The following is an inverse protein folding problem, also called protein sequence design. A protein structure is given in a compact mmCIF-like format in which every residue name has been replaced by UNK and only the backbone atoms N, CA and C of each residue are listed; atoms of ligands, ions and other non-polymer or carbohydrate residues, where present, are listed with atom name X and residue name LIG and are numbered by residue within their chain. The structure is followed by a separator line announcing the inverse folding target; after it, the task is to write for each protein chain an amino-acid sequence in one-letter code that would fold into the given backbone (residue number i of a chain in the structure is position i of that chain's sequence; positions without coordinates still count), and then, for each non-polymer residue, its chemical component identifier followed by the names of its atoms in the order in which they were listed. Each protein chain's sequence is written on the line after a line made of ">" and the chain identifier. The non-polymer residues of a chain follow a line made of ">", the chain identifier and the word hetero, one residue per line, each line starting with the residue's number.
data_IF_564679716183
#
_entry.id   IF_564679716183
#
_cell.length_a   1.000
_cell.length_b   1.000
_cell.length_c   1.000
_cell.angle_alpha   90.00
_cell.angle_beta   90.00
_cell.angle_gamma   90.00
#
_symmetry.space_group_name_H-M   'P 1'
#
loop_
_entity.id
_entity.type
_entity.pdbx_description
1 polymer ?
#
# COMPACT_ATOMS: atom_id res chain seq x y z
N UNK A 1 64.69 16.84 15.72
CA UNK A 1 64.66 17.13 14.20
C UNK A 1 62.67 16.02 13.77
N UNK A 2 61.76 16.19 14.12
CA UNK A 2 60.87 17.44 14.16
C UNK A 2 60.53 17.93 12.42
N UNK A 3 59.93 17.69 11.64
CA UNK A 3 58.08 18.59 12.08
C UNK A 3 57.00 17.73 10.69
N UNK A 4 56.16 17.47 11.61
CA UNK A 4 54.90 17.75 11.79
C UNK A 4 54.28 18.37 10.10
N UNK A 5 52.87 17.21 9.76
CA UNK A 5 52.28 18.45 8.94
C UNK A 5 50.77 17.62 9.14
N UNK A 6 49.76 18.68 9.15
CA UNK A 6 48.14 18.51 9.64
C UNK A 6 47.76 18.46 7.96
N UNK A 7 46.23 17.22 8.16
CA UNK A 7 44.84 17.79 7.89
C UNK A 7 43.94 16.79 8.53
N UNK A 8 43.08 17.88 8.55
CA UNK A 8 42.13 17.28 9.26
C UNK A 8 40.88 16.79 8.30
N UNK A 9 40.55 15.55 8.90
CA UNK A 9 39.72 14.88 8.26
C UNK A 9 38.37 15.23 8.34
N UNK A 10 37.87 15.93 7.80
CA UNK A 10 36.31 16.04 7.73
C UNK A 10 35.07 14.84 7.83
N UNK A 11 34.77 14.59 8.58
CA UNK A 11 33.68 13.12 8.99
C UNK A 11 32.60 14.12 8.00
N UNK A 12 31.57 13.46 7.17
CA UNK A 12 30.25 14.07 6.66
C UNK A 12 29.38 13.60 7.97
N UNK A 13 28.88 13.97 8.37
CA UNK A 13 27.21 13.79 9.57
C UNK A 13 26.51 12.66 9.13
N UNK A 14 26.51 11.33 10.44
CA UNK A 14 25.38 10.50 10.32
C UNK A 14 24.10 11.56 11.14
N UNK A 15 23.02 11.53 10.40
CA UNK A 15 21.74 12.01 10.68
C UNK A 15 21.77 11.49 12.43
N UNK A 16 21.76 12.02 13.32
CA UNK A 16 21.40 11.59 14.74
C UNK A 16 19.80 12.11 14.79
N UNK A 17 18.87 10.37 15.40
CA UNK A 17 17.38 11.02 15.61
C UNK A 17 17.33 10.23 17.01
N UNK A 18 17.50 10.44 17.77
CA UNK A 18 16.95 9.52 19.33
C UNK A 18 17.36 10.73 20.68
N UNK A 19 16.01 11.45 20.96
CA UNK A 19 16.25 11.70 22.69
C UNK A 19 15.28 10.63 23.70
N UNK A 20 15.95 10.14 24.58
CA UNK A 20 15.78 9.09 25.33
C UNK A 20 14.63 9.85 26.25
N UNK A 21 14.06 9.09 27.07
CA UNK A 21 12.61 9.94 27.83
C UNK A 21 13.05 10.14 29.23
N UNK A 22 11.73 11.22 29.63
CA UNK A 22 11.42 11.44 31.00
C UNK A 22 10.23 11.15 31.15
N UNK A 23 9.73 10.36 32.54
CA UNK A 23 8.19 10.58 32.28
C UNK A 23 8.03 11.30 33.68
N UNK A 24 6.98 12.35 33.51
CA UNK A 24 6.07 12.80 35.00
C UNK A 24 5.35 13.04 34.40
N UNK A 25 3.45 12.68 34.59
CA UNK A 25 2.77 12.53 35.52
C UNK A 25 1.67 13.22 36.42
N UNK A 26 0.68 12.55 36.52
CA UNK A 26 -0.82 13.06 37.36
C UNK A 26 -1.92 13.31 36.37
N UNK A 27 -3.10 13.30 36.63
CA UNK A 27 -4.17 13.66 37.23
C UNK A 27 -5.57 13.26 36.19
N UNK A 28 -7.09 13.28 36.98
CA UNK A 28 -7.80 13.00 36.96
C UNK A 28 -9.49 13.71 37.36
N UNK A 29 -10.51 13.56 37.14
CA UNK A 29 -11.36 13.22 36.39
C UNK A 29 -12.27 14.71 36.94
N UNK A 30 -13.28 14.53 36.06
CA UNK A 30 -14.21 15.19 36.20
C UNK A 30 -15.73 14.86 35.14
N UNK A 31 -16.56 14.61 35.06
CA UNK A 31 -17.94 14.16 35.31
C UNK A 31 -19.14 15.50 34.61
N UNK A 32 -20.32 14.61 33.64
CA UNK A 32 -21.86 14.96 33.90
C UNK A 32 -21.96 16.16 33.13
N UNK A 33 -23.12 15.77 32.19
CA UNK A 33 -23.80 16.83 32.70
C UNK A 33 -25.04 16.45 31.27
N UNK A 34 -26.34 15.53 31.54
CA UNK A 34 -27.88 15.40 31.32
C UNK A 34 -28.44 16.46 30.62
N UNK A 35 -28.48 16.75 29.71
CA UNK A 35 -30.16 17.30 29.56
C UNK A 35 -30.88 17.02 28.41
N UNK A 36 -32.25 16.69 29.29
CA UNK A 36 -33.30 16.61 28.86
C UNK A 36 -34.51 17.69 28.72
N UNK A 37 -34.73 18.09 27.55
CA UNK A 37 -35.98 18.75 27.62
C UNK A 37 -36.98 18.47 26.21
N UNK A 38 -37.99 18.18 26.71
CA UNK A 38 -39.84 17.75 26.29
C UNK A 38 -40.26 19.07 25.79
N UNK A 39 -41.02 19.24 25.05
CA UNK A 39 -42.14 19.36 24.40
C UNK A 39 -43.00 18.75 22.96
N UNK A 40 -44.41 18.56 23.62
CA UNK A 40 -45.27 18.48 22.44
C UNK A 40 -45.67 19.41 22.53
N UNK A 41 -46.24 19.68 21.05
CA UNK A 41 -47.98 19.95 20.82
C UNK A 41 -47.88 19.40 19.36
N UNK A 42 -49.56 18.99 19.07
CA UNK A 42 -50.07 18.21 18.08
C UNK A 42 -50.96 19.90 17.12
N UNK A 43 -51.37 19.01 16.23
CA UNK A 43 -52.83 19.55 15.10
C UNK A 43 -51.97 20.58 13.91
N UNK A 44 -52.44 19.86 12.94
CA UNK A 44 -53.02 18.98 12.28
C UNK A 44 -53.06 19.15 10.64
N UNK A 45 -53.97 18.21 9.83
CA UNK A 45 -53.57 17.90 8.76
C UNK A 45 -53.76 19.03 7.12
N UNK A 46 -53.30 18.00 6.35
CA UNK A 46 -53.20 18.36 4.84
C UNK A 46 -52.52 18.87 3.93
N UNK A 47 -51.04 18.14 3.41
CA UNK A 47 -51.56 17.80 1.44
C UNK A 47 -50.71 16.87 1.48
N UNK A 48 -50.85 15.95 0.55
CA UNK A 48 -50.30 14.58 0.57
C UNK A 48 -49.57 15.02 -1.35
N UNK A 49 -48.35 15.02 -0.45
CA UNK A 49 -47.18 15.18 -2.09
C UNK A 49 -46.72 13.04 -1.47
N UNK A 50 -46.78 12.40 -2.74
CA UNK A 50 -46.55 11.18 -3.03
C UNK A 50 -44.72 11.07 -2.81
N UNK A 51 -44.31 10.65 -2.37
CA UNK A 51 -42.22 10.68 -2.48
C UNK A 51 -42.32 9.50 -1.85
N UNK A 52 -42.76 8.33 -2.70
CA UNK A 52 -41.50 7.33 -2.53
C UNK A 52 -40.49 7.23 -2.39
N UNK A 53 -39.96 6.22 -1.19
CA UNK A 53 -38.31 6.20 -1.61
C UNK A 53 -37.86 5.51 -2.47
N UNK A 54 -37.09 6.46 -3.31
CA UNK A 54 -36.26 5.45 -4.33
C UNK A 54 -35.45 4.19 -3.75
N UNK A 55 -35.33 3.53 -3.39
CA UNK A 55 -34.13 2.21 -3.39
C UNK A 55 -33.14 2.74 -3.60
N UNK A 56 -32.25 2.86 -2.86
CA UNK A 56 -30.91 3.09 -3.46
C UNK A 56 -30.34 1.99 -4.00
N UNK A 57 -29.75 1.75 -5.21
CA UNK A 57 -29.64 0.40 -6.01
C UNK A 57 -28.41 0.42 -5.25
N UNK A 58 -27.97 -0.76 -4.29
CA UNK A 58 -26.87 -1.31 -4.11
C UNK A 58 -25.84 -1.96 -5.58
N UNK A 59 -25.12 -0.90 -5.42
CA UNK A 59 -24.07 -0.85 -6.68
C UNK A 59 -23.82 -2.46 -6.62
N UNK A 60 -23.16 -3.17 -7.73
CA UNK A 60 -22.43 -5.35 -7.44
C UNK A 60 -21.59 -4.40 -7.84
N UNK A 61 -20.21 -5.03 -6.82
CA UNK A 61 -19.10 -5.18 -6.56
C UNK A 61 -18.88 -6.06 -7.99
N UNK A 62 -18.29 -5.34 -9.43
CA UNK A 62 -18.27 -6.23 -10.79
C UNK A 62 -16.78 -6.99 -10.55
N UNK A 63 -17.66 -8.50 -9.87
CA UNK A 63 -16.76 -9.32 -10.52
C UNK A 63 -16.12 -9.48 -11.64
N UNK A 64 -15.42 -8.87 -12.61
CA UNK A 64 -14.91 -9.18 -13.72
C UNK A 64 -14.12 -10.64 -13.94
N UNK A 65 -14.82 -12.07 -13.80
CA UNK A 65 -14.01 -13.49 -13.98
C UNK A 65 -14.02 -13.46 -15.12
N UNK A 66 -12.63 -13.19 -15.54
CA UNK A 66 -12.12 -13.86 -17.30
C UNK A 66 -12.30 -15.44 -17.23
N UNK A 67 -13.08 -16.13 -17.89
CA UNK A 67 -12.37 -17.36 -18.17
C UNK A 67 -11.30 -17.45 -18.35
N UNK A 68 -10.72 -18.41 -17.68
CA UNK A 68 -9.70 -19.45 -17.49
C UNK A 68 -9.60 -20.17 -18.18
N UNK A 69 -8.88 -19.99 -19.77
CA UNK A 69 -8.87 -21.41 -20.20
C UNK A 69 -8.12 -22.40 -19.71
N UNK A 70 -8.45 -23.54 -19.56
CA UNK A 70 -8.24 -25.07 -19.23
C UNK A 70 -6.96 -24.94 -19.19
N UNK A 71 -6.05 -24.86 -19.16
CA UNK A 71 -4.68 -25.42 -19.55
C UNK A 71 -4.48 -26.99 -19.62
N UNK A 72 -3.94 -27.64 -20.10
CA UNK A 72 -3.91 -29.38 -20.01
C UNK A 72 -2.91 -29.64 -19.01
N UNK A 73 -2.59 -30.51 -18.31
CA UNK A 73 -1.34 -30.93 -17.14
C UNK A 73 -0.14 -30.93 -17.86
N UNK A 74 -0.12 -31.06 -18.99
CA UNK A 74 1.53 -30.80 -19.73
C UNK A 74 2.23 -29.73 -20.13
N UNK A 75 0.76 -28.73 -20.26
CA UNK A 75 1.48 -27.52 -20.50
C UNK A 75 1.65 -26.88 -19.50
N UNK A 76 1.66 -27.16 -18.47
CA UNK A 76 2.14 -26.39 -17.22
C UNK A 76 3.32 -27.07 -17.13
N UNK A 77 3.42 -28.27 -17.17
CA UNK A 77 4.95 -28.90 -17.08
C UNK A 77 6.18 -28.59 -17.63
N UNK A 78 5.90 -28.05 -19.02
CA UNK A 78 6.38 -28.14 -19.94
C UNK A 78 6.98 -26.04 -19.45
N UNK A 79 5.90 -25.44 -18.68
CA UNK A 79 5.97 -24.05 -19.18
C UNK A 79 7.23 -23.67 -17.34
N UNK A 80 6.94 -24.61 -16.64
CA UNK A 80 8.11 -24.67 -15.12
C UNK A 80 9.24 -25.55 -15.54
N UNK A 81 8.85 -25.96 -15.95
CA UNK A 81 10.15 -26.99 -16.15
C UNK A 81 11.78 -26.93 -15.62
N UNK A 82 11.89 -25.81 -16.24
CA UNK A 82 12.88 -24.86 -15.46
C UNK A 82 13.13 -24.78 -14.07
N UNK A 83 12.16 -23.96 -13.13
CA UNK A 83 12.05 -23.82 -12.25
C UNK A 83 12.03 -25.37 -11.91
N UNK A 84 11.02 -26.40 -11.88
CA UNK A 84 11.26 -27.39 -11.50
C UNK A 84 12.76 -28.20 -11.31
N UNK A 85 13.71 -28.01 -11.94
CA UNK A 85 14.89 -28.44 -11.74
C UNK A 85 15.81 -27.84 -10.82
N UNK A 86 15.06 -26.88 -9.98
CA UNK A 86 15.90 -26.45 -9.06
C UNK A 86 15.27 -27.14 -8.00
N UNK A 87 16.41 -27.80 -7.30
CA UNK A 87 16.18 -28.80 -6.29
C UNK A 87 15.39 -28.70 -5.38
N UNK A 88 15.41 -27.17 -4.44
CA UNK A 88 14.93 -26.37 -3.75
C UNK A 88 13.03 -26.43 -3.65
N UNK A 89 12.97 -26.48 -5.07
CA UNK A 89 11.68 -26.30 -5.62
C UNK A 89 11.07 -27.64 -5.93
N UNK A 90 11.83 -28.27 -6.84
CA UNK A 90 11.24 -29.63 -7.42
C UNK A 90 9.72 -29.56 -7.78
N UNK A 91 9.43 -31.01 -7.91
CA UNK A 91 8.02 -31.11 -8.36
C UNK A 91 7.09 -30.51 -7.56
N UNK A 92 7.17 -30.74 -6.33
CA UNK A 92 6.53 -30.70 -5.19
C UNK A 92 6.63 -29.43 -4.93
N UNK A 93 7.36 -28.91 -4.80
CA UNK A 93 7.52 -27.11 -4.74
C UNK A 93 6.65 -26.11 -5.65
N UNK A 94 7.10 -26.58 -6.60
CA UNK A 94 6.13 -25.95 -7.73
C UNK A 94 4.29 -26.53 -7.99
N UNK A 95 3.70 -27.63 -7.21
CA UNK A 95 2.54 -28.11 -6.94
C UNK A 95 1.66 -26.63 -5.72
N UNK A 96 2.76 -26.81 -4.64
CA UNK A 96 2.69 -25.74 -3.81
C UNK A 96 2.42 -23.91 -4.37
N UNK A 97 3.65 -24.11 -4.81
CA UNK A 97 3.26 -22.61 -5.98
C UNK A 97 2.36 -22.51 -6.59
N UNK A 98 1.93 -23.56 -7.42
CA UNK A 98 0.67 -22.98 -8.16
C UNK A 98 -0.44 -23.25 -7.97
N UNK A 99 -0.69 -24.23 -6.52
CA UNK A 99 -2.14 -23.91 -5.23
C UNK A 99 -1.86 -22.32 -4.35
N UNK A 100 -0.88 -21.67 -4.41
CA UNK A 100 -0.67 -20.48 -3.48
C UNK A 100 -1.68 -19.23 -3.24
N UNK A 101 -1.76 -18.80 -2.49
CA UNK A 101 -2.38 -17.73 -2.86
C UNK A 101 -1.79 -16.57 -2.25
N UNK A 102 -1.56 -15.28 -2.87
CA UNK A 102 -0.37 -14.31 -2.17
C UNK A 102 -1.37 -12.64 -2.70
N UNK A 103 -1.36 -12.19 -1.52
CA UNK A 103 -1.83 -10.68 -1.74
C UNK A 103 -0.93 -9.72 -1.84
N UNK A 104 -0.53 -8.99 -2.98
CA UNK A 104 0.21 -8.18 -2.91
C UNK A 104 -0.45 -6.27 -2.86
N UNK A 105 0.14 -5.70 -2.32
CA UNK A 105 -0.31 -4.04 -1.80
C UNK A 105 0.55 -3.36 -2.43
N UNK A 106 -0.03 -1.98 -3.14
CA UNK A 106 0.76 -1.66 -4.09
C UNK A 106 1.06 -2.42 -5.46
N UNK A 107 0.82 -1.77 -6.55
CA UNK A 107 1.21 -1.77 -7.81
C UNK A 107 2.35 -0.89 -8.38
N UNK A 108 2.67 0.04 -7.75
CA UNK A 108 3.72 0.78 -7.97
C UNK A 108 5.01 -0.24 -8.64
N UNK A 109 6.28 0.79 -8.55
CA UNK A 109 7.50 -0.14 -8.85
C UNK A 109 7.48 -1.54 -8.53
N UNK A 110 7.82 -1.56 -7.60
CA UNK A 110 8.09 -2.85 -6.67
C UNK A 110 7.15 -4.43 -6.52
N UNK A 111 5.57 -3.47 -6.71
CA UNK A 111 4.61 -4.77 -7.04
C UNK A 111 4.43 -5.06 -8.21
N UNK A 112 4.76 -3.76 -9.19
CA UNK A 112 4.20 -4.76 -10.79
C UNK A 112 5.95 -5.58 -10.68
N UNK A 113 6.79 -5.45 -10.20
CA UNK A 113 7.82 -6.59 -10.29
C UNK A 113 7.79 -7.42 -9.67
N UNK A 114 7.44 -7.71 -8.46
CA UNK A 114 6.59 -8.59 -7.75
C UNK A 114 5.89 -8.98 -8.49
N UNK A 115 4.63 -8.82 -8.88
CA UNK A 115 3.62 -9.33 -9.37
C UNK A 115 3.86 -10.16 -10.77
N UNK A 116 4.68 -9.60 -11.11
CA UNK A 116 4.98 -10.09 -12.49
C UNK A 116 6.18 -11.30 -12.46
N UNK A 117 7.13 -11.24 -11.45
CA UNK A 117 7.85 -12.56 -10.83
C UNK A 117 6.72 -13.56 -10.09
N UNK A 118 6.26 -13.41 -9.26
CA UNK A 118 5.17 -14.29 -9.35
C UNK A 118 4.35 -15.12 -9.88
N UNK A 119 4.17 -14.47 -10.86
CA UNK A 119 2.86 -14.86 -11.34
C UNK A 119 4.01 -15.61 -12.53
N UNK A 120 5.11 -15.07 -13.28
CA UNK A 120 6.22 -16.23 -13.90
C UNK A 120 6.58 -17.39 -13.30
N UNK A 121 6.46 -17.64 -11.86
CA UNK A 121 6.59 -18.79 -10.87
C UNK A 121 5.83 -19.64 -10.81
N UNK A 122 4.53 -19.00 -11.06
CA UNK A 122 3.41 -19.66 -11.70
C UNK A 122 2.59 -19.60 -10.03
N UNK A 123 2.31 -18.77 -9.75
CA UNK A 123 1.47 -18.74 -7.96
C UNK A 123 0.31 -18.45 -8.80
N UNK A 124 -0.87 -19.57 -7.97
CA UNK A 124 -1.88 -20.05 -8.77
C UNK A 124 -2.94 -18.88 -8.36
N UNK A 125 -2.90 -17.47 -7.58
CA UNK A 125 -3.93 -16.75 -7.23
C UNK A 125 -2.88 -15.77 -7.01
N UNK A 126 -3.24 -14.41 -7.15
CA UNK A 126 -2.83 -13.16 -7.08
C UNK A 126 -3.73 -12.36 -6.94
N UNK A 127 -3.71 -11.50 -5.76
CA UNK A 127 -4.91 -10.56 -5.31
C UNK A 127 -3.90 -9.07 -4.82
N UNK A 128 -4.30 -8.35 -5.98
CA UNK A 128 -3.65 -7.13 -6.43
C UNK A 128 -4.31 -5.39 -5.78
N UNK A 129 -3.86 -5.38 -5.12
CA UNK A 129 -4.58 -4.22 -4.38
C UNK A 129 -4.31 -2.43 -4.41
N UNK A 130 -3.91 -1.91 -5.65
CA UNK A 130 -3.67 -0.63 -5.66
C UNK A 130 -4.85 0.52 -6.04
N UNK A 131 -5.15 1.22 -5.40
CA UNK A 131 -5.74 2.75 -5.93
C UNK A 131 -5.19 3.87 -7.06
N UNK A 132 -4.47 3.73 -7.30
CA UNK A 132 -3.55 4.61 -8.15
C UNK A 132 -3.51 4.38 -9.73
N UNK A 133 -3.48 4.90 -10.56
CA UNK A 133 -3.47 5.24 -11.95
C UNK A 133 -2.03 5.13 -12.49
N UNK A 134 -2.21 4.63 -13.78
CA UNK A 134 -0.69 4.73 -14.45
C UNK A 134 -0.86 5.94 -14.96
N UNK A 135 1.08 6.62 -14.57
CA UNK A 135 0.96 7.92 -14.99
C UNK A 135 2.52 7.94 -16.00
N UNK A 136 2.64 8.36 -17.13
CA UNK A 136 3.83 8.66 -17.86
C UNK A 136 5.14 8.76 -16.98
N UNK A 137 5.61 9.39 -16.14
CA UNK A 137 6.10 9.75 -15.19
C UNK A 137 7.01 8.38 -14.68
N UNK A 138 6.09 7.40 -14.21
CA UNK A 138 6.26 6.09 -13.94
C UNK A 138 6.78 5.13 -14.60
N UNK A 139 6.46 4.90 -16.03
CA UNK A 139 7.03 3.70 -16.99
C UNK A 139 8.62 4.00 -17.00
N UNK A 140 9.52 4.94 -16.16
CA UNK A 140 10.83 3.82 -15.88
C UNK A 140 11.27 3.12 -14.95
N UNK A 141 10.15 2.51 -14.13
CA UNK A 141 10.33 1.73 -12.85
C UNK A 141 9.36 0.55 -12.83
N UNK A 142 7.64 0.75 -13.50
CA UNK A 142 6.84 0.11 -13.33
C UNK A 142 6.78 -1.05 -14.78
N UNK A 143 7.50 -1.92 -14.31
CA UNK A 143 7.31 -3.14 -15.67
C UNK A 143 6.45 -3.64 -16.45
N UNK A 144 5.17 -3.65 -15.28
CA UNK A 144 3.95 -4.20 -15.96
C UNK A 144 3.40 -3.11 -16.97
N UNK A 145 3.47 -1.71 -16.80
CA UNK A 145 2.46 -1.07 -17.46
C UNK A 145 3.02 -0.25 -18.90
N UNK A 146 2.00 -0.10 -20.20
CA UNK A 146 2.41 0.66 -21.31
C UNK A 146 2.35 2.27 -21.21
N UNK A 147 2.77 2.73 -22.71
CA UNK A 147 2.27 4.02 -22.64
C UNK A 147 0.90 4.39 -23.46
N UNK A 148 0.14 3.41 -23.51
CA UNK A 148 -1.67 3.25 -23.84
C UNK A 148 -1.97 3.38 -22.51
N UNK A 149 -1.75 2.60 -21.47
CA UNK A 149 -1.92 2.01 -19.97
C UNK A 149 -2.48 4.14 -19.08
N UNK A 150 -0.90 4.83 -19.12
CA UNK A 150 -1.37 5.77 -18.74
C UNK A 150 -2.16 7.21 -19.66
N UNK A 151 -1.64 7.07 -21.23
CA UNK A 151 -2.44 7.47 -21.62
C UNK A 151 -4.01 7.46 -21.43
N UNK A 152 -4.57 6.20 -21.06
CA UNK A 152 -5.40 6.35 -20.82
C UNK A 152 -6.18 6.12 -19.14
N UNK A 153 -5.13 6.75 -18.48
CA UNK A 153 -5.43 6.73 -17.02
C UNK A 153 -6.10 5.63 -16.57
N UNK A 154 -5.10 4.39 -16.90
CA UNK A 154 -5.82 2.94 -16.40
C UNK A 154 -5.67 2.55 -15.06
N UNK A 155 -6.77 1.71 -14.41
CA UNK A 155 -6.01 1.97 -12.57
C UNK A 155 -4.69 0.79 -12.78
N UNK A 156 -3.87 1.22 -12.01
CA UNK A 156 -2.61 -0.23 -11.82
C UNK A 156 -3.10 -1.06 -11.49
N UNK A 157 -3.71 -1.31 -10.98
CA UNK A 157 -4.21 -3.19 -10.36
C UNK A 157 -4.86 -3.62 -11.37
N UNK A 158 -5.88 -3.26 -12.38
CA UNK A 158 -6.83 -3.40 -13.79
C UNK A 158 -5.07 -3.52 -15.09
N UNK A 159 -4.70 -2.90 -15.07
CA UNK A 159 -3.04 -2.59 -15.73
C UNK A 159 -2.49 -4.11 -15.34
N UNK A 160 -1.74 -4.62 -14.49
CA UNK A 160 -1.57 -5.39 -13.87
C UNK A 160 -2.12 -6.76 -14.05
N UNK A 161 -3.19 -6.83 -13.57
CA UNK A 161 -3.99 -7.81 -14.34
C UNK A 161 -3.94 -8.23 -15.62
N UNK A 162 -4.80 -7.38 -16.43
CA UNK A 162 -4.49 -7.63 -17.81
C UNK A 162 -3.33 -7.93 -18.55
N UNK A 163 -1.82 -7.28 -18.24
CA UNK A 163 -0.89 -7.56 -18.79
C UNK A 163 -0.73 -9.42 -18.00
N UNK A 164 -0.31 -9.39 -16.70
CA UNK A 164 -0.27 -10.84 -16.42
C UNK A 164 -0.88 -11.93 -16.92
N UNK A 165 -2.38 -11.66 -17.38
CA UNK A 165 -3.20 -12.87 -17.98
C UNK A 165 -2.33 -12.54 -19.65
N UNK A 166 -2.03 -11.26 -20.37
CA UNK A 166 -1.31 -11.89 -21.39
C UNK A 166 -0.33 -12.88 -21.02
N UNK A 167 0.74 -12.93 -20.36
CA UNK A 167 1.61 -13.88 -20.51
C UNK A 167 1.69 -14.85 -19.35
N UNK A 168 0.70 -15.23 -18.47
CA UNK A 168 0.51 -16.37 -17.88
C UNK A 168 -1.33 -16.16 -17.59
N UNK A 169 -1.99 -17.51 -18.50
CA UNK A 169 -3.19 -17.13 -18.62
C UNK A 169 -3.74 -18.63 -17.52
N UNK A 170 -2.93 -19.14 -16.86
CA UNK A 170 -3.11 -20.31 -16.09
C UNK A 170 -3.43 -20.09 -14.77
N UNK A 171 -3.25 -18.54 -14.29
CA UNK A 171 -3.33 -18.03 -12.73
C UNK A 171 -4.58 -16.98 -12.79
N UNK A 172 -5.11 -17.36 -11.50
CA UNK A 172 -5.88 -16.42 -10.97
C UNK A 172 -5.77 -15.07 -10.69
N UNK A 173 -6.17 -13.84 -11.15
CA UNK A 173 -5.35 -12.22 -10.96
C UNK A 173 -7.03 -11.60 -10.17
N UNK A 174 -7.21 -11.26 -9.09
CA UNK A 174 -8.02 -10.26 -8.35
C UNK A 174 -7.61 -8.95 -8.49
N UNK A 175 -7.85 -8.46 -9.09
CA UNK A 175 -7.28 -6.79 -9.22
C UNK A 175 -8.39 -6.11 -8.24
N UNK A 176 -8.40 -5.09 -7.27
CA UNK A 176 -8.99 -4.05 -6.09
C UNK A 176 -8.10 -3.14 -6.89
N UNK A 177 -9.26 -2.19 -7.43
CA UNK A 177 -9.17 -0.97 -7.70
C UNK A 177 -9.09 0.14 -6.07
N UNK A 178 -8.70 -0.62 -4.81
CA UNK A 178 -8.91 -0.18 -3.51
C UNK A 178 -7.74 0.60 -2.96
N UNK A 179 -7.76 1.71 -2.11
CA UNK A 179 -7.13 1.98 -0.61
C UNK A 179 -7.19 0.86 0.04
N UNK A 180 -6.11 0.36 0.60
CA UNK A 180 -5.84 -0.61 1.50
C UNK A 180 -6.21 0.15 3.01
N UNK A 181 -7.06 0.08 3.89
CA UNK A 181 -7.98 0.62 4.66
C UNK A 181 -8.41 0.13 5.83
N UNK A 182 -8.16 0.50 7.21
CA UNK A 182 -8.64 -0.41 8.29
C UNK A 182 -10.12 -1.45 8.02
N UNK A 183 -11.20 -0.73 7.74
CA UNK A 183 -12.54 -1.26 7.12
C UNK A 183 -12.76 -2.19 6.26
N UNK A 184 -11.67 -2.35 5.22
CA UNK A 184 -11.40 -3.28 4.48
C UNK A 184 -10.56 -4.17 4.23
N UNK A 185 -9.66 -3.65 5.01
CA UNK A 185 -8.10 -5.04 5.22
C UNK A 185 -8.59 -6.26 4.85
N UNK A 186 -9.57 -7.00 6.27
CA UNK A 186 -10.03 -8.23 6.52
C UNK A 186 -10.63 -8.94 5.28
N UNK A 187 -11.13 -8.33 4.28
CA UNK A 187 -11.91 -8.83 2.83
C UNK A 187 -10.84 -8.94 1.98
N UNK A 188 -10.25 -7.58 1.76
CA UNK A 188 -9.22 -7.74 0.61
C UNK A 188 -7.85 -8.91 0.63
N UNK A 189 -7.75 -8.80 2.16
CA UNK A 189 -6.49 -10.25 2.54
C UNK A 189 -6.93 -11.27 2.95
N UNK A 190 -8.53 -11.74 2.84
CA UNK A 190 -9.13 -12.85 2.85
C UNK A 190 -8.43 -14.14 2.44
N UNK A 191 -8.34 -15.06 3.03
CA UNK A 191 -7.31 -16.59 2.19
C UNK A 191 -6.27 -16.13 1.74
N UNK A 192 -5.34 -15.14 1.47
CA UNK A 192 -3.75 -14.53 1.45
C UNK A 192 -2.84 -15.71 2.13
N UNK A 193 -2.19 -16.34 2.04
CA UNK A 193 -1.32 -17.47 2.63
C UNK A 193 -0.33 -16.31 3.16
N UNK A 194 0.21 -15.46 2.37
CA UNK A 194 0.99 -14.64 2.92
C UNK A 194 0.83 -12.72 2.06
N UNK A 195 1.15 -11.76 2.48
CA UNK A 195 1.31 -10.55 1.85
C UNK A 195 2.48 -9.85 2.02
N UNK A 196 2.39 -9.13 0.48
CA UNK A 196 3.34 -8.66 0.37
C UNK A 196 3.28 -6.77 0.41
N UNK A 197 4.06 -5.96 0.94
CA UNK A 197 4.26 -4.62 1.04
C UNK A 197 4.82 -3.91 -0.62
N UNK A 198 4.50 -3.66 -1.28
CA UNK A 198 4.81 -3.03 -2.25
C UNK A 198 4.62 -1.22 -2.45
N UNK A 199 3.93 -0.39 -1.15
CA UNK A 199 4.06 0.51 -0.44
C UNK A 199 4.62 1.73 -0.53
N UNK A 200 4.43 2.35 -0.49
CA UNK A 200 5.60 4.07 -0.92
C UNK A 200 4.82 4.75 0.84
N UNK A 201 4.04 4.44 1.59
CA UNK A 201 3.43 4.97 2.67
C UNK A 201 3.76 4.36 4.08
N UNK A 202 4.12 4.96 4.86
CA UNK A 202 4.14 3.93 6.06
C UNK A 202 3.10 3.64 6.74
N UNK A 203 1.92 4.01 6.75
CA UNK A 203 0.60 4.35 7.78
C UNK A 203 0.01 2.71 6.88
N UNK A 204 0.38 2.30 5.67
CA UNK A 204 -0.30 1.23 5.20
C UNK A 204 0.46 -0.25 5.63
N UNK A 205 1.86 0.31 6.00
CA UNK A 205 3.26 -0.47 6.46
C UNK A 205 2.43 -1.20 7.80
N UNK A 206 2.03 -0.18 8.55
CA UNK A 206 1.47 -0.22 9.95
C UNK A 206 0.42 -1.07 10.23
N UNK A 207 -0.82 -0.69 9.46
CA UNK A 207 -1.46 -1.19 9.08
C UNK A 207 -1.06 -2.87 8.91
N UNK A 208 -0.59 -3.19 7.67
CA UNK A 208 -0.54 -4.32 7.23
C UNK A 208 0.17 -5.48 8.18
N UNK A 209 1.40 -4.79 9.38
CA UNK A 209 2.03 -4.85 10.53
C UNK A 209 0.58 -5.76 11.44
N UNK A 210 -0.21 -4.73 11.04
CA UNK A 210 -1.16 -4.91 12.88
C UNK A 210 -1.95 -5.79 12.37
N UNK A 211 -2.30 -6.09 11.07
CA UNK A 211 -3.46 -7.21 10.75
C UNK A 211 -2.30 -8.47 10.56
N UNK A 212 -0.91 -8.62 9.92
CA UNK A 212 -0.38 -9.68 10.10
C UNK A 212 -0.12 -10.20 11.35
N UNK A 213 0.06 -9.51 12.61
CA UNK A 213 0.21 -10.09 14.03
C UNK A 213 -1.27 -10.68 14.36
N UNK A 214 -2.21 -9.95 13.93
CA UNK A 214 -3.60 -10.04 14.16
C UNK A 214 -4.17 -12.01 13.91
N UNK A 215 -3.98 -11.30 12.85
CA UNK A 215 -4.29 -12.89 11.88
C UNK A 215 -3.48 -13.41 11.90
N UNK A 216 -2.09 -13.16 12.00
CA UNK A 216 -1.10 -14.52 11.99
C UNK A 216 -0.75 -15.24 10.50
N UNK A 217 -1.24 -13.66 9.70
CA UNK A 217 -0.77 -13.95 8.43
C UNK A 217 0.19 -13.42 8.08
N UNK A 218 1.44 -14.52 7.45
CA UNK A 218 2.81 -13.65 7.46
C UNK A 218 3.06 -12.59 6.34
N UNK A 219 4.09 -11.62 6.55
CA UNK A 219 3.87 -10.43 5.51
C UNK A 219 5.77 -10.38 5.11
N UNK A 220 5.94 -10.08 4.07
CA UNK A 220 7.30 -9.50 3.22
C UNK A 220 7.44 -8.19 3.23
N UNK A 221 7.77 -7.32 4.33
CA UNK A 221 8.25 -5.67 4.08
C UNK A 221 9.54 -5.72 3.03
N UNK A 222 8.95 -5.07 1.97
CA UNK A 222 9.93 -4.40 0.94
C UNK A 222 9.90 -2.59 0.60
N UNK A 223 11.06 -2.35 0.87
CA UNK A 223 11.28 -0.65 -0.11
C UNK A 223 12.61 -0.49 -0.60
N UNK A 224 12.27 0.24 -1.17
CA UNK A 224 13.54 1.26 -1.90
C UNK A 224 13.40 2.73 -1.97
N UNK A 225 14.09 3.24 -2.53
CA UNK A 225 14.25 4.68 -2.62
C UNK A 225 15.81 5.00 -2.73
N UNK A 226 16.41 6.00 -3.83
CA UNK A 226 17.16 6.04 -4.51
C UNK A 226 17.83 4.75 -5.59
N UNK A 227 19.50 4.36 -4.91
CA UNK A 227 20.19 3.25 -5.07
C UNK A 227 19.79 1.72 -3.65
N UNK A 228 18.87 2.03 -2.48
CA UNK A 228 19.01 2.04 -1.79
C UNK A 228 17.86 0.72 -1.64
N UNK A 229 17.68 -0.34 -1.27
CA UNK A 229 16.95 -1.67 -1.59
C UNK A 229 16.68 -1.93 0.27
N UNK A 230 15.43 -2.13 0.93
CA UNK A 230 15.45 -2.67 2.07
C UNK A 230 14.31 -4.25 1.84
N UNK A 231 14.65 -5.24 2.74
CA UNK A 231 13.81 -6.17 3.02
C UNK A 231 13.41 -6.88 4.23
N UNK A 232 12.54 -7.58 4.70
CA UNK A 232 12.84 -7.86 5.88
C UNK A 232 11.18 -8.71 5.85
N UNK A 233 11.45 -10.31 6.63
CA UNK A 233 10.29 -11.41 6.89
C UNK A 233 9.68 -11.06 8.10
N UNK A 234 8.41 -10.39 8.47
CA UNK A 234 7.51 -10.88 9.74
C UNK A 234 6.67 -12.13 9.51
N UNK A 235 6.65 -12.86 10.28
CA UNK A 235 6.27 -14.29 10.12
C UNK A 235 5.84 -14.04 11.72
N UNK A 236 4.40 -13.86 12.33
CA UNK A 236 4.08 -14.06 13.09
C UNK A 236 4.09 -14.81 14.55
N UNK A 237 5.07 -14.63 15.82
CA UNK A 237 5.20 -15.40 16.68
C UNK A 237 6.80 -15.81 16.57
N UNK A 238 7.24 -15.74 15.18
CA UNK A 238 8.83 -16.29 15.23
C UNK A 238 9.41 -15.48 14.56
N UNK A 239 9.18 -14.07 14.33
CA UNK A 239 10.39 -12.86 14.08
C UNK A 239 10.21 -11.53 14.45
N UNK A 240 10.50 -10.69 14.69
CA UNK A 240 10.58 -9.39 15.26
C UNK A 240 9.17 -9.01 14.02
N UNK A 241 8.09 -7.98 13.96
CA UNK A 241 7.28 -7.31 13.35
C UNK A 241 7.97 -6.08 13.09
N UNK A 242 7.42 -4.94 12.62
CA UNK A 242 7.74 -3.79 11.96
C UNK A 242 8.03 -2.98 13.21
N UNK A 243 6.94 -3.28 14.35
CA UNK A 243 6.63 -1.94 15.30
C UNK A 243 8.19 -2.08 16.46
N UNK A 244 9.05 -3.97 16.23
CA UNK A 244 9.66 -4.24 17.28
C UNK A 244 11.25 -3.22 16.83
N UNK A 245 11.40 -3.34 14.86
CA UNK A 245 12.23 -1.91 15.03
C UNK A 245 11.89 -1.03 14.60
N UNK A 246 10.94 -0.19 14.32
CA UNK A 246 10.59 1.32 14.53
C UNK A 246 8.80 1.10 14.97
N UNK A 247 9.41 1.14 16.62
CA UNK A 247 7.79 1.67 17.10
C UNK A 247 7.02 2.37 17.06
N UNK A 248 7.79 3.64 16.16
CA UNK A 248 6.85 4.59 15.47
C UNK A 248 6.79 4.92 14.70
N UNK A 249 5.96 5.27 13.13
CA UNK A 249 6.41 5.68 11.85
C UNK A 249 7.28 7.13 12.19
N UNK A 250 8.09 6.82 11.23
CA UNK A 250 9.15 8.09 11.18
C UNK A 250 8.29 9.45 11.34
N UNK A 251 8.56 10.29 11.97
CA UNK A 251 8.18 11.76 11.81
C UNK A 251 9.11 12.83 11.02
N UNK A 252 8.35 13.36 10.88
CA UNK A 252 9.31 14.72 9.87
C UNK A 252 9.46 14.55 8.39
N UNK A 253 10.05 15.03 7.72
CA UNK A 253 10.21 15.27 5.94
C UNK A 253 11.10 13.60 6.11
N UNK A 254 10.38 12.81 5.58
CA UNK A 254 11.04 11.60 5.11
C UNK A 254 11.53 11.54 3.87
N UNK A 255 12.13 11.50 3.20
CA UNK A 255 12.20 11.01 1.50
C UNK A 255 11.92 10.17 0.52
N UNK A 256 11.15 10.63 -0.08
CA UNK A 256 10.12 10.03 -0.96
C UNK A 256 11.46 9.94 -2.68
N UNK A 257 10.42 8.38 -3.38
CA UNK A 257 11.16 8.44 -4.61
C UNK A 257 11.20 9.87 -5.45
N UNK A 258 10.12 10.97 -5.35
CA UNK A 258 10.21 12.38 -5.79
C UNK A 258 11.38 13.59 -5.53
N UNK A 259 11.64 12.78 -4.11
CA UNK A 259 12.97 14.43 -3.57
C UNK A 259 14.06 13.27 -3.58
N UNK A 260 14.17 12.59 -3.62
CA UNK A 260 15.90 11.70 -3.65
C UNK A 260 15.90 10.69 -4.62
N UNK A 261 15.06 10.55 -6.06
CA UNK A 261 14.90 10.06 -6.86
C UNK A 261 14.81 8.40 -6.40
N UNK A 262 14.74 7.39 -7.74
CA UNK A 262 14.48 6.13 -7.40
C UNK A 262 15.25 5.55 -8.56
N UNK A 263 16.24 4.55 -8.36
CA UNK A 263 16.88 3.73 -9.52
C UNK A 263 16.00 2.51 -9.81
N UNK A 264 15.48 2.30 -11.11
CA UNK A 264 14.72 0.99 -11.19
C UNK A 264 14.95 -0.49 -10.99
N UNK A 265 16.44 -0.37 -11.11
CA UNK A 265 17.57 -1.80 -10.73
C UNK A 265 17.20 -1.44 -8.97
N UNK A 266 17.03 -0.83 -8.71
CA UNK A 266 17.26 -0.84 -7.16
C UNK A 266 15.96 -1.30 -6.47
N UNK A 267 14.87 -1.00 -6.86
CA UNK A 267 13.32 -1.13 -7.24
C UNK A 267 12.75 -2.82 -7.32
N UNK A 268 13.63 -3.26 -8.41
CA UNK A 268 13.88 -4.71 -8.92
C UNK A 268 14.29 -5.95 -8.35
N UNK A 269 15.56 -5.01 -7.69
CA UNK A 269 16.58 -5.91 -6.32
C UNK A 269 15.45 -6.15 -5.33
N UNK A 270 15.07 -5.13 -4.79
CA UNK A 270 13.93 -5.35 -3.51
C UNK A 270 12.49 -6.69 -4.24
N UNK A 271 11.84 -6.17 -5.13
CA UNK A 271 11.30 -7.23 -5.49
C UNK A 271 11.58 -8.68 -5.42
N UNK A 272 13.14 -8.80 -6.00
CA UNK A 272 13.33 -10.20 -5.86
C UNK A 272 13.87 -10.63 -5.17
N UNK A 273 14.03 -10.32 -4.25
CA UNK A 273 14.48 -9.97 -2.50
C UNK A 273 12.90 -10.71 -1.81
N UNK A 274 12.14 -9.94 -2.13
CA UNK A 274 10.82 -10.13 -1.64
C UNK A 274 10.08 -11.46 -2.07
N UNK A 275 9.94 -11.62 -3.38
CA UNK A 275 9.19 -12.95 -4.05
C UNK A 275 10.28 -14.13 -3.63
N UNK A 276 11.83 -14.04 -3.77
CA UNK A 276 12.55 -15.09 -3.21
C UNK A 276 12.29 -15.42 -1.96
N UNK A 277 11.96 -14.82 -0.81
CA UNK A 277 11.18 -15.16 0.48
C UNK A 277 10.37 -15.34 0.60
N UNK A 278 9.18 -14.94 -0.44
CA UNK A 278 7.74 -15.77 -0.43
C UNK A 278 8.03 -16.96 -1.34
N UNK A 279 8.72 -17.40 -2.31
CA UNK A 279 8.69 -18.92 -2.66
C UNK A 279 9.32 -19.86 -1.65
N UNK A 280 10.56 -19.39 -1.07
CA UNK A 280 10.75 -20.18 -0.01
C UNK A 280 10.15 -20.59 1.19
N UNK A 281 8.86 -19.79 1.49
CA UNK A 281 7.40 -19.82 2.17
C UNK A 281 6.76 -20.60 1.87
N UNK A 282 6.24 -20.48 0.30
CA UNK A 282 5.04 -21.45 -0.44
C UNK A 282 5.26 -23.08 -0.50
N UNK A 283 7.25 -22.94 -0.55
CA UNK A 283 7.77 -24.70 -0.65
C UNK A 283 7.51 -25.12 0.68
N UNK A 284 7.47 -24.53 1.83
CA UNK A 284 7.71 -24.88 3.36
C UNK A 284 9.36 -24.76 3.81
N UNK A 285 9.73 -24.10 2.96
CA UNK A 285 11.17 -23.51 3.56
C UNK A 285 11.48 -22.94 4.66
N UNK A 286 10.95 -23.17 5.65
CA UNK A 286 11.33 -21.62 6.42
C UNK A 286 12.63 -21.27 7.13
N UNK A 287 13.17 -22.65 7.11
CA UNK A 287 14.74 -22.59 7.57
C UNK A 287 15.97 -21.96 6.65
N UNK A 288 15.28 -21.59 5.43
CA UNK A 288 16.33 -20.91 4.58
C UNK A 288 15.53 -19.31 4.15
N UNK A 289 14.24 -18.89 4.76
CA UNK A 289 14.37 -17.40 4.94
C UNK A 289 14.86 -16.75 5.98
N UNK A 290 15.12 -15.66 5.35
CA UNK A 290 16.01 -14.38 6.00
C UNK A 290 15.58 -13.87 7.17
N UNK A 291 16.15 -13.85 8.33
CA UNK A 291 16.08 -13.70 10.17
C UNK A 291 16.21 -12.18 10.38
N UNK A 292 16.36 -11.46 9.03
CA UNK A 292 17.27 -10.18 9.37
C UNK A 292 16.55 -9.30 8.67
N UNK A 293 16.39 -7.72 9.07
CA UNK A 293 16.14 -6.52 7.86
C UNK A 293 17.40 -6.56 7.43
N UNK A 294 17.22 -6.92 5.85
CA UNK A 294 18.18 -6.33 5.20
C UNK A 294 18.43 -4.80 4.35
N UNK A 295 19.30 -4.69 4.12
CA UNK A 295 19.58 -2.91 3.52
C UNK A 295 20.59 -2.89 2.79
N UNK A 296 20.50 -2.86 1.39
CA UNK A 296 21.17 -2.74 0.70
C UNK A 296 21.51 -1.63 -0.20
N UNK A 297 22.47 -1.08 -0.82
CA UNK A 297 22.96 -0.10 -1.46
C UNK A 297 23.59 -0.54 -2.92
N UNK A 298 23.03 -0.78 -4.17
CA UNK A 298 23.00 -1.41 -5.33
C UNK A 298 24.32 -0.17 -6.09
N UNK A 299 24.37 0.92 -5.45
CA UNK A 299 25.76 1.84 -6.35
C UNK A 299 26.77 1.55 -5.50
N UNK A 300 26.68 1.84 -4.48
CA UNK A 300 27.85 1.48 -3.17
C UNK A 300 28.20 0.24 -3.83
N UNK A 301 27.73 -1.04 -3.13
CA UNK A 301 27.42 -2.41 -2.70
C UNK A 301 27.42 -2.57 -1.55
N UNK A 302 26.80 -1.42 -1.10
CA UNK A 302 27.27 -1.53 0.69
C UNK A 302 26.18 -2.49 1.22
N UNK A 303 25.76 -3.43 2.02
CA UNK A 303 25.22 -4.35 2.57
C UNK A 303 24.95 -4.37 4.77
N UNK A 304 24.06 -3.95 4.74
CA UNK A 304 23.65 -3.84 6.05
C UNK A 304 22.82 -4.70 6.34
N UNK A 305 22.72 -5.90 8.03
CA UNK A 305 21.85 -6.76 8.37
C UNK A 305 21.44 -6.62 9.63
N UNK A 306 20.42 -6.11 9.98
CA UNK A 306 19.87 -5.62 11.32
C UNK A 306 19.04 -7.29 11.99
N UNK A 307 19.94 -7.83 13.25
CA UNK A 307 18.34 -9.08 13.82
C UNK A 307 17.13 -8.50 13.43
N UNK A 308 16.28 -9.89 13.15
CA UNK A 308 15.03 -9.48 13.21
C UNK A 308 14.52 -11.10 13.85
N UNK A 309 14.97 -11.72 14.40
CA UNK A 309 15.06 -13.19 14.32
C UNK A 309 14.29 -13.69 15.70
N UNK A 310 13.94 -12.68 16.22
CA UNK A 310 13.09 -12.82 17.49
C UNK A 310 12.21 -11.67 18.03
N UNK A 311 10.65 -12.01 17.95
CA UNK A 311 9.85 -11.06 18.55
C UNK A 311 10.00 -10.54 19.96
N UNK A 312 9.72 -9.06 19.91
CA UNK A 312 10.10 -8.66 21.53
C UNK A 312 8.61 -8.55 22.12
N UNK A 313 8.62 -9.15 23.16
CA UNK A 313 7.65 -9.56 24.48
C UNK A 313 7.23 -8.45 24.76
N UNK A 314 7.70 -7.09 24.95
CA UNK A 314 7.54 -5.81 25.01
C UNK A 314 6.72 -4.79 24.09
N UNK A 315 7.63 -5.38 22.89
CA UNK A 315 6.26 -4.66 21.43
C UNK A 315 4.76 -4.26 21.89
N UNK A 316 4.47 -3.30 21.72
CA UNK A 316 2.96 -2.66 22.25
C UNK A 316 1.68 -3.66 20.85
N UNK A 317 2.81 -4.04 19.72
CA UNK A 317 1.96 -4.93 18.49
C UNK A 317 2.09 -6.49 18.71
N UNK A 318 3.80 -6.95 18.87
CA UNK A 318 3.58 -8.59 18.10
C UNK A 318 3.44 -9.02 20.64
N UNK A 319 4.11 -7.68 20.91
CA UNK A 319 3.85 -8.73 23.02
C UNK A 319 2.45 -8.23 23.34
N UNK A 320 1.96 -7.26 23.00
CA UNK A 320 1.23 -6.18 23.54
C UNK A 320 0.03 -6.69 23.41
N UNK A 321 -0.40 -6.91 22.03
CA UNK A 321 -1.24 -7.60 21.16
C UNK A 321 -2.22 -6.24 21.21
N UNK A 322 -1.78 -4.84 21.41
CA UNK A 322 -2.33 -3.31 20.49
C UNK A 322 -2.04 -3.11 18.81
N UNK A 323 -3.39 -3.09 18.51
CA UNK A 323 -3.65 -2.88 16.91
C UNK A 323 -4.34 -1.68 16.61
N UNK A 324 -3.56 -0.43 17.11
CA UNK A 324 -3.98 0.77 16.78
C UNK A 324 -4.39 1.19 15.24
N UNK A 325 -3.47 0.89 14.38
CA UNK A 325 -3.85 0.97 13.05
C UNK A 325 -4.81 0.18 12.64
N UNK A 326 -4.87 -0.65 12.90
CA UNK A 326 -6.32 -1.62 12.58
C UNK A 326 -7.76 -1.36 12.80
N UNK A 327 -7.29 -0.64 13.92
CA UNK A 327 -8.66 0.04 14.94
C UNK A 327 -9.03 0.98 14.06
N UNK A 328 -8.27 1.84 13.36
CA UNK A 328 -8.39 2.98 12.65
C UNK A 328 -8.28 4.58 13.35
N UNK A 329 -7.59 3.99 14.68
CA UNK A 329 -7.40 5.01 15.75
C UNK A 329 -5.98 5.83 15.47
N UNK A 330 -5.21 5.54 14.59
CA UNK A 330 -4.27 5.83 14.65
C UNK A 330 -4.19 6.44 12.57
N UNK A 331 -5.23 6.88 12.21
CA UNK A 331 -5.15 7.36 10.96
C UNK A 331 -5.22 8.70 10.85
N UNK A 332 -4.07 9.42 10.25
CA UNK A 332 -3.99 10.84 9.93
C UNK A 332 -5.20 11.44 9.36
N UNK A 333 -5.96 12.22 9.22
CA UNK A 333 -6.75 12.93 8.68
C UNK A 333 -6.23 13.22 6.67
N UNK A 334 -4.66 13.22 6.95
CA UNK A 334 -3.96 13.92 6.05
C UNK A 334 -2.52 12.58 5.76
N UNK A 335 -2.59 12.02 4.48
CA UNK A 335 -1.31 11.66 4.39
C UNK A 335 -0.13 12.17 3.10
N UNK A 336 0.80 12.71 3.20
CA UNK A 336 1.88 12.87 1.81
C UNK A 336 2.15 11.63 1.24
N UNK A 337 1.66 12.07 0.07
CA UNK A 337 1.92 10.76 -1.13
C UNK A 337 3.19 11.34 -1.59
N UNK A 338 4.15 10.83 -2.46
CA UNK A 338 4.76 11.18 -2.97
C UNK A 338 4.57 12.09 -3.67
N UNK A 339 5.58 13.15 -4.85
CA UNK A 339 4.96 13.85 -5.66
C UNK A 339 4.35 15.41 -5.30
N UNK A 340 4.95 15.93 -4.63
CA UNK A 340 4.34 17.18 -4.01
C UNK A 340 2.78 16.76 -3.93
N UNK A 341 2.53 16.21 -3.64
CA UNK A 341 1.09 15.54 -3.54
C UNK A 341 0.62 15.06 -2.06
N UNK A 342 -0.69 15.61 -1.95
CA UNK A 342 -1.42 15.42 -0.36
C UNK A 342 -3.10 14.58 -1.16
N UNK A 343 -2.96 13.47 0.17
CA UNK A 343 -4.04 12.82 0.44
C UNK A 343 -5.22 13.65 1.29
N UNK A 344 -6.46 13.42 1.12
CA UNK A 344 -7.32 13.78 1.87
C UNK A 344 -8.23 12.82 2.14
N UNK A 345 -7.73 12.31 3.42
CA UNK A 345 -9.12 11.16 3.74
C UNK A 345 -10.45 12.00 4.24
N UNK A 346 -11.15 13.22 3.89
CA UNK A 346 -11.83 13.19 4.38
C UNK A 346 -13.74 12.58 3.75
N UNK A 347 -14.28 12.22 4.71
CA UNK A 347 -15.21 11.70 4.52
C UNK A 347 -15.70 10.44 4.22
N UNK A 348 -16.56 9.47 4.54
CA UNK A 348 -17.31 8.12 3.77
C UNK A 348 -18.36 8.74 3.18
N UNK A 349 -18.52 9.99 2.34
CA UNK A 349 -19.48 9.92 1.07
C UNK A 349 -19.93 9.85 -0.30
N UNK A 350 -20.52 9.04 -0.31
CA UNK A 350 -20.40 9.05 -2.15
C UNK A 350 -20.47 10.36 -2.79
N UNK A 351 -19.15 10.60 -4.05
CA UNK A 351 -19.29 11.98 -4.62
C UNK A 351 -20.03 11.80 -5.99
N UNK A 352 -21.06 12.63 -6.15
CA UNK A 352 -21.59 12.69 -7.23
C UNK A 352 -20.33 13.43 -8.34
N UNK A 353 -20.24 12.47 -9.34
CA UNK A 353 -19.44 12.87 -10.58
C UNK A 353 -19.54 14.28 -10.98
N UNK A 354 -21.04 14.00 -11.53
CA UNK A 354 -21.53 14.64 -12.47
C UNK A 354 -21.59 16.43 -11.97
N UNK A 355 -22.80 16.28 -10.65
CA UNK A 355 -22.57 17.24 -10.01
C UNK A 355 -21.69 18.13 -9.56
N UNK A 356 -20.61 17.77 -9.17
CA UNK A 356 -18.88 17.88 -9.00
C UNK A 356 -18.46 18.95 -10.18
N UNK A 357 -18.34 17.77 -11.55
CA UNK A 357 -18.15 18.21 -12.42
C UNK A 357 -18.61 20.05 -13.23
N UNK A 358 -20.38 19.29 -12.80
CA UNK A 358 -21.04 21.05 -13.10
C UNK A 358 -20.71 22.20 -12.18
N UNK A 359 -20.02 22.15 -11.10
CA UNK A 359 -19.75 22.93 -10.18
C UNK A 359 -18.38 23.26 -10.24
N UNK A 360 -17.60 22.37 -10.74
CA UNK A 360 -16.37 22.97 -11.30
C UNK A 360 -15.64 23.47 -12.14
N UNK A 361 -16.68 23.05 -13.36
CA UNK A 361 -16.23 23.71 -14.79
C UNK A 361 -15.78 24.96 -15.00
N UNK A 362 -16.73 26.00 -14.09
CA UNK A 362 -16.19 27.30 -14.13
C UNK A 362 -14.13 27.89 -13.84
N UNK A 363 -13.96 26.45 -12.87
CA UNK A 363 -13.02 27.06 -12.35
C UNK A 363 -11.74 26.00 -12.92
N UNK A 364 -11.34 25.48 -13.89
CA UNK A 364 -10.60 24.39 -14.75
C UNK A 364 -11.01 23.46 -15.67
N UNK A 365 -9.95 22.45 -15.86
CA UNK A 365 -10.23 21.33 -16.61
C UNK A 365 -10.59 20.41 -16.08
N UNK A 366 -11.71 19.73 -16.54
CA UNK A 366 -12.65 18.64 -16.04
C UNK A 366 -11.71 17.38 -16.99
N UNK A 367 -11.59 16.36 -16.22
CA UNK A 367 -11.54 14.76 -16.65
C UNK A 367 -12.08 13.72 -16.05
N UNK A 368 -13.40 13.16 -16.47
CA UNK A 368 -14.54 11.95 -15.11
C UNK A 368 -14.47 11.44 -16.38
N UNK A 369 -14.46 9.94 -15.21
CA UNK A 369 -15.03 8.78 -15.41
C UNK A 369 -15.40 7.80 -14.76
N UNK A 370 -16.11 6.90 -14.87
CA UNK A 370 -17.33 5.89 -13.54
C UNK A 370 -16.52 5.88 -12.20
N UNK A 371 -14.86 6.02 -12.05
CA UNK A 371 -14.01 5.57 -10.79
C UNK A 371 -13.09 7.06 -10.43
N UNK A 372 -12.91 8.17 -10.91
CA UNK A 372 -12.90 9.77 -10.70
C UNK A 372 -13.25 10.67 -11.33
N UNK A 373 -13.34 11.72 -10.93
CA UNK A 373 -13.32 13.17 -11.57
C UNK A 373 -11.83 13.43 -10.97
N UNK A 374 -11.35 14.16 -12.21
CA UNK A 374 -9.87 15.09 -12.22
C UNK A 374 -9.98 16.37 -12.55
N UNK A 375 -9.33 17.38 -11.76
CA UNK A 375 -9.79 18.81 -11.94
C UNK A 375 -8.26 19.11 -11.80
N UNK A 376 -8.15 19.92 -13.13
CA UNK A 376 -7.02 20.29 -13.59
C UNK A 376 -6.97 21.87 -13.23
N UNK A 377 -6.17 22.66 -12.34
CA UNK A 377 -6.16 24.13 -12.12
C UNK A 377 -4.51 24.75 -11.89
N UNK A 378 -3.91 24.92 -12.54
CA UNK A 378 -2.35 24.77 -13.12
C UNK A 378 -1.67 25.90 -11.98
N UNK A 379 -0.54 25.60 -10.55
CA UNK A 379 -0.36 24.26 -10.16
C UNK A 379 -0.50 23.19 -10.21
N UNK A 380 -2.17 23.15 -9.89
CA UNK A 380 -2.63 21.98 -8.66
C UNK A 380 -3.09 20.85 -9.78
N UNK A 381 -3.39 20.05 -9.67
CA UNK A 381 -4.68 18.74 -9.85
C UNK A 381 -4.92 18.06 -8.51
N UNK A 382 -6.36 18.33 -8.60
CA UNK A 382 -7.33 17.55 -7.90
C UNK A 382 -8.16 16.28 -8.28
N UNK A 383 -7.74 15.19 -7.78
CA UNK A 383 -8.53 13.66 -8.07
C UNK A 383 -9.22 13.84 -7.04
N UNK A 384 -10.64 13.24 -7.39
CA UNK A 384 -11.24 12.29 -6.00
C UNK A 384 -11.98 11.51 -6.94
N UNK A 385 -11.97 10.59 -5.68
CA UNK A 385 -12.48 9.13 -5.72
C UNK A 385 -14.07 9.41 -5.19
N UNK A 386 -14.96 8.39 -5.87
CA UNK A 386 -16.60 8.12 -5.52
C UNK A 386 -16.65 8.26 -3.84
N UNK A 387 -15.72 7.73 -2.71
CA UNK A 387 -15.49 7.54 -1.36
C UNK A 387 -15.87 8.76 -0.66
N UNK A 388 -15.46 10.06 -1.73
CA UNK A 388 -14.85 11.26 -0.74
C UNK A 388 -13.75 11.42 -0.79
N UNK A 389 -12.60 11.20 -0.76
CA UNK A 389 -11.27 10.93 -0.90
C UNK A 389 -10.75 11.90 -2.18
N UNK A 390 -9.49 12.60 -2.31
CA UNK A 390 -9.16 13.24 -2.79
C UNK A 390 -7.59 13.19 -2.98
N UNK A 391 -6.92 13.13 -3.98
CA UNK A 391 -5.48 13.47 -4.43
C UNK A 391 -5.30 15.03 -4.86
N UNK A 392 -4.48 15.82 -3.73
CA UNK A 392 -3.91 17.14 -4.10
C UNK A 392 -2.44 17.00 -4.96
N UNK A 393 -2.25 16.82 -5.88
CA UNK A 393 -1.05 17.03 -6.93
C UNK A 393 -0.75 18.39 -6.67
N UNK A 394 0.44 19.21 -6.64
CA UNK A 394 0.94 20.33 -6.62
C UNK A 394 1.56 20.93 -5.25
N UNK A 395 1.11 20.42 -4.12
CA UNK A 395 1.23 21.19 -3.19
C UNK A 395 1.94 20.14 -2.03
N UNK A 396 3.13 19.66 -1.19
CA UNK A 396 3.19 19.00 -0.01
C UNK A 396 2.75 19.33 1.18
N UNK A 397 2.51 20.87 1.38
CA UNK A 397 1.94 21.06 2.53
C UNK A 397 0.28 21.24 2.21
N UNK A 398 0.03 20.15 4.09
CA UNK A 398 -1.43 19.62 4.36
C UNK A 398 -2.45 20.78 4.43
N UNK A 399 -1.71 21.85 4.93
CA UNK A 399 -2.70 23.62 5.29
C UNK A 399 -3.08 23.84 3.70
N UNK A 400 -2.00 24.01 3.06
CA UNK A 400 -2.73 24.37 1.45
C UNK A 400 -3.35 23.40 0.77
N UNK A 401 -3.36 21.97 1.00
CA UNK A 401 -4.35 21.16 0.65
C UNK A 401 -5.51 20.76 0.93
N UNK A 402 -5.90 21.15 2.41
CA UNK A 402 -6.90 21.24 3.00
C UNK A 402 -7.73 22.45 2.66
N UNK A 403 -7.35 23.80 2.16
CA UNK A 403 -7.37 24.79 1.91
C UNK A 403 -7.81 24.60 0.61
N UNK A 404 -7.28 23.98 -0.42
CA UNK A 404 -8.03 23.43 -1.76
C UNK A 404 -9.20 22.20 -1.74
N UNK A 405 -8.85 21.43 -1.30
CA UNK A 405 -10.17 20.38 -1.35
C UNK A 405 -11.45 21.04 0.11
N UNK A 406 -11.21 21.80 0.50
CA UNK A 406 -12.27 22.65 1.63
C UNK A 406 -13.24 23.46 -0.04
N UNK A 407 -12.26 24.49 -0.55
CA UNK A 407 -12.55 25.57 -1.13
C UNK A 407 -13.39 24.57 -2.51
N UNK A 408 -12.77 23.63 -2.94
CA UNK A 408 -13.37 23.10 -4.91
C UNK A 408 -14.07 21.53 -4.31
N UNK A 409 -13.98 20.85 -3.54
CA UNK A 409 -14.61 19.70 -2.91
C UNK A 409 -15.59 19.79 -1.92
N UNK A 410 -15.34 20.58 -1.01
CA UNK A 410 -15.94 20.79 0.32
C UNK A 410 -17.19 21.63 -0.34
N UNK A 411 -18.32 21.35 0.35
CA UNK A 411 -19.50 21.65 0.33
C UNK A 411 -19.66 23.09 0.80
#
# INVERSE_FOLDING_TARGET
>A
MTVCSSSQTRLPCAPSCFPATRRHGLFSPAQNAVYRSTHSSQLDATTTLDVTPRRLRTFPILRVVVPVLSATSETIAERYSRQVLFAPIGAAGQEKIAAARVAIVGCGATGAAAAALLARAGVGTLTLIDRDFVEESNLQRQVLFEEEDARNATPKAEAARRRIAAFNSQIAIHAHIADLVPGNIHELLNGAQIVLDATDNFETRYLINDYSIEQAVPWIYAAAIGSYAASMNILPGQTACLACLFPKPPSGTVETCDTAGILNTAVNFAASLQVTETLKYLIGDLNAMRRTLLSYDLWTNERSEISSARPDSECEVCGKRQFVHLAGEARPHITLCGRNSVQIHEHNRPVDFAELAARLAPHGTIRSNELLLRFERPPFTITVFPDGRALIQGTTDPVQARTLYARYIGS
#
